data_IF_073901248660
#
_entry.id   IF_073901248660
#
_cell.length_a   1.000
_cell.length_b   1.000
_cell.length_c   1.000
_cell.angle_alpha   90.00
_cell.angle_beta   90.00
_cell.angle_gamma   90.00
#
_symmetry.space_group_name_H-M   'P 1'
#
loop_
_entity.id
_entity.type
_entity.pdbx_description
1 polymer ?
#
# COMPACT_ATOMS: atom_id res chain seq x y z
N UNK A 1 -16.11 -9.09 -28.76
CA UNK A 1 -14.88 -9.64 -27.16
C UNK A 1 -14.01 -9.33 -26.49
N UNK A 2 -13.18 -8.28 -27.56
CA UNK A 2 -12.19 -7.38 -26.84
C UNK A 2 -12.41 -6.09 -26.00
N UNK A 3 -13.93 -5.27 -26.07
CA UNK A 3 -13.97 -4.06 -25.75
C UNK A 3 -14.56 -4.03 -24.58
N UNK A 4 -14.59 -5.33 -23.80
CA UNK A 4 -15.01 -5.39 -21.70
C UNK A 4 -13.57 -5.61 -21.50
N UNK A 5 -12.59 -5.79 -22.00
CA UNK A 5 -10.88 -5.84 -21.10
C UNK A 5 -10.88 -4.42 -20.91
N UNK A 6 -11.49 -3.56 -21.87
CA UNK A 6 -10.76 -1.88 -21.70
C UNK A 6 -11.23 -1.49 -20.16
N UNK A 7 -12.42 -1.93 -19.52
CA UNK A 7 -13.31 -1.62 -18.15
C UNK A 7 -12.35 -0.94 -17.78
N UNK A 8 -11.24 -2.08 -17.63
CA UNK A 8 -10.87 -2.18 -16.00
C UNK A 8 -9.50 -0.99 -15.90
N UNK A 9 -9.47 -0.74 -16.83
CA UNK A 9 -7.81 0.40 -17.64
C UNK A 9 -8.04 1.47 -16.58
N UNK A 10 -9.43 2.41 -16.80
CA UNK A 10 -9.50 3.89 -16.01
C UNK A 10 -9.11 3.55 -14.61
N UNK A 11 -9.88 2.37 -13.92
CA UNK A 11 -9.43 2.33 -12.57
C UNK A 11 -8.20 1.98 -11.84
N UNK A 12 -7.58 1.04 -12.71
CA UNK A 12 -6.02 0.91 -12.39
C UNK A 12 -5.16 2.07 -12.80
N UNK A 13 -5.30 2.97 -13.90
CA UNK A 13 -4.98 4.50 -13.78
C UNK A 13 -4.90 5.12 -13.25
N UNK A 14 -6.42 5.35 -12.28
CA UNK A 14 -6.79 5.81 -11.10
C UNK A 14 -6.16 5.54 -9.56
N UNK A 15 -5.85 4.48 -9.25
CA UNK A 15 -5.26 3.66 -8.27
C UNK A 15 -3.44 4.06 -8.60
N UNK A 16 -3.04 3.73 -10.22
CA UNK A 16 -1.79 4.86 -9.83
C UNK A 16 -1.76 6.17 -9.90
N UNK A 17 -3.05 6.85 -10.29
CA UNK A 17 -2.86 8.70 -9.90
C UNK A 17 -2.93 8.60 -8.07
N UNK A 18 -3.76 7.92 -7.66
CA UNK A 18 -3.91 7.90 -5.84
C UNK A 18 -2.46 7.68 -5.29
N UNK A 19 -1.79 6.04 -6.02
CA UNK A 19 -0.16 6.03 -5.55
C UNK A 19 0.62 6.99 -5.59
N UNK A 20 0.37 7.59 -6.69
CA UNK A 20 1.77 8.94 -7.19
C UNK A 20 1.15 9.94 -6.31
N UNK A 21 0.01 10.68 -5.71
CA UNK A 21 -0.31 11.60 -5.13
C UNK A 21 0.02 11.02 -3.48
N UNK A 22 0.03 9.71 -2.92
CA UNK A 22 0.23 9.08 -1.82
C UNK A 22 1.89 9.59 -1.66
N UNK A 23 2.64 9.27 -2.60
CA UNK A 23 4.07 9.25 -2.87
C UNK A 23 4.39 10.90 -2.71
N UNK A 24 3.49 11.89 -3.73
CA UNK A 24 3.66 12.74 -3.18
C UNK A 24 3.83 13.36 -2.26
N UNK A 25 2.63 13.04 -1.46
CA UNK A 25 2.04 13.38 -0.01
C UNK A 25 3.11 13.03 1.18
N UNK A 26 3.32 12.03 0.97
CA UNK A 26 4.52 10.93 2.18
C UNK A 26 5.24 11.37 2.08
N UNK A 27 6.18 11.86 1.23
CA UNK A 27 7.40 12.00 0.62
C UNK A 27 8.25 10.83 1.75
N UNK A 28 8.20 9.16 0.99
CA UNK A 28 9.15 8.91 2.12
C UNK A 28 10.29 8.46 1.98
N UNK A 29 11.03 8.89 2.80
CA UNK A 29 12.42 8.81 2.64
C UNK A 29 13.02 7.83 3.67
N UNK A 30 14.33 7.62 3.71
CA UNK A 30 14.68 6.74 4.95
C UNK A 30 14.88 7.11 6.39
N UNK A 31 14.75 8.55 5.97
CA UNK A 31 14.97 8.98 7.60
C UNK A 31 13.13 9.61 8.14
N UNK A 32 12.38 9.22 7.50
CA UNK A 32 11.21 9.35 7.78
C UNK A 32 10.58 7.31 7.91
N UNK A 33 10.91 6.63 8.93
CA UNK A 33 10.82 5.50 8.78
C UNK A 33 8.96 5.56 8.50
N UNK A 34 8.56 6.24 9.63
CA UNK A 34 7.07 6.61 9.51
C UNK A 34 5.94 6.28 8.61
N UNK A 35 6.45 7.29 7.60
CA UNK A 35 5.97 8.05 6.68
C UNK A 35 5.75 6.91 5.45
N UNK A 36 7.20 5.97 5.45
CA UNK A 36 7.55 4.60 4.61
C UNK A 36 6.92 3.28 4.59
N UNK A 37 6.53 3.39 6.26
CA UNK A 37 5.35 2.61 7.14
C UNK A 37 3.73 2.37 5.98
N UNK A 38 3.45 3.73 6.66
CA UNK A 38 2.67 4.28 5.77
C UNK A 38 2.61 4.08 4.33
N UNK A 39 3.59 4.38 3.78
CA UNK A 39 3.38 4.55 2.28
C UNK A 39 3.46 3.02 1.56
N UNK A 40 4.12 2.03 2.27
CA UNK A 40 4.36 0.74 2.16
C UNK A 40 3.31 -0.57 2.53
N UNK A 41 2.24 0.40 3.64
CA UNK A 41 0.91 -0.18 3.63
C UNK A 41 -0.33 -0.12 2.73
N UNK A 42 -0.65 1.61 2.76
CA UNK A 42 -1.52 1.91 1.71
C UNK A 42 -1.45 1.90 -0.06
N UNK A 43 -0.35 1.41 -0.47
CA UNK A 43 -0.22 1.55 -1.61
C UNK A 43 -0.42 0.10 -2.52
N UNK A 44 -0.41 -1.09 -1.88
CA UNK A 44 -1.04 -2.20 -1.98
C UNK A 44 -2.53 -2.57 -1.44
N UNK A 45 -2.57 -2.11 -0.32
CA UNK A 45 -4.33 -1.68 0.15
C UNK A 45 -5.51 -0.94 -0.72
N UNK A 46 -5.17 0.26 -1.28
CA UNK A 46 -5.40 1.39 -2.41
C UNK A 46 -5.65 0.07 -3.90
N UNK A 47 -4.54 -0.25 -3.96
CA UNK A 47 -4.53 -0.56 -5.44
C UNK A 47 -5.43 -2.20 -5.38
N UNK A 48 -5.34 -2.56 -4.23
CA UNK A 48 -6.57 -4.35 -4.58
C UNK A 48 -7.91 -3.26 -3.93
N UNK A 49 -8.39 -2.20 -3.36
CA UNK A 49 -9.53 -1.50 -3.27
C UNK A 49 -10.03 -1.26 -4.36
N UNK A 50 -9.45 -0.35 -5.04
CA UNK A 50 -9.86 -0.13 -6.98
C UNK A 50 -10.12 -1.28 -7.64
N UNK A 51 -9.45 -2.80 -7.99
CA UNK A 51 -8.85 -3.57 -8.52
C UNK A 51 -10.91 -4.50 -7.68
N UNK A 52 -11.06 -4.68 -7.02
CA UNK A 52 -12.26 -4.90 -5.84
C UNK A 52 -13.75 -4.09 -6.46
N UNK A 53 -13.22 -2.76 -6.26
CA UNK A 53 -14.45 -1.84 -6.77
C UNK A 53 -14.76 -2.09 -8.13
N UNK A 54 -13.51 -1.77 -9.27
CA UNK A 54 -13.18 -2.61 -10.86
C UNK A 54 -14.60 -3.39 -11.04
N UNK A 55 -13.98 -4.64 -10.05
CA UNK A 55 -14.34 -5.58 -10.05
C UNK A 55 -16.53 -6.04 -9.98
N UNK A 56 -16.50 -5.24 -8.86
CA UNK A 56 -17.68 -5.11 -8.77
C UNK A 56 -18.91 -3.96 -9.51
N UNK A 57 -17.99 -3.49 -10.22
CA UNK A 57 -18.64 -2.76 -11.35
C UNK A 57 -19.51 -3.24 -12.61
N UNK A 58 -18.07 -3.91 -12.44
CA UNK A 58 -18.05 -4.82 -14.24
C UNK A 58 -18.65 -6.04 -14.12
N UNK A 59 -18.88 -7.34 -12.80
CA UNK A 59 -19.32 -8.26 -12.62
C UNK A 59 -20.72 -8.47 -12.39
N UNK A 60 -20.67 -7.59 -11.52
CA UNK A 60 -22.16 -7.57 -10.75
C UNK A 60 -22.18 -8.35 -9.27
N UNK A 61 -20.90 -9.60 -9.16
CA UNK A 61 -20.87 -10.17 -8.16
C UNK A 61 -20.59 -9.80 -6.94
N UNK A 62 -21.19 -8.98 -6.32
CA UNK A 62 -20.81 -8.60 -4.69
C UNK A 62 -20.38 -9.54 -4.09
N UNK A 63 -19.16 -10.25 -3.93
CA UNK A 63 -18.74 -11.20 -2.73
C UNK A 63 -18.54 -10.55 -1.32
N UNK A 64 -18.50 -11.57 -0.16
CA UNK A 64 -19.00 -11.06 1.15
C UNK A 64 -17.92 -9.84 1.77
N UNK A 65 -18.14 -8.81 2.05
CA UNK A 65 -17.55 -7.56 2.47
C UNK A 65 -15.93 -8.24 2.71
N UNK A 66 -15.81 -9.56 4.17
CA UNK A 66 -15.13 -10.25 4.98
C UNK A 66 -13.91 -10.48 3.83
N UNK A 67 -14.46 -10.45 2.46
CA UNK A 67 -13.86 -11.29 1.78
C UNK A 67 -12.41 -10.67 0.89
N UNK A 68 -13.09 -9.29 0.55
CA UNK A 68 -12.59 -8.41 -0.63
C UNK A 68 -11.88 -7.72 0.58
N UNK A 69 -12.55 -6.83 1.51
CA UNK A 69 -12.04 -5.73 1.89
C UNK A 69 -11.36 -6.31 2.91
N UNK A 70 -10.95 -7.77 3.44
CA UNK A 70 -9.80 -8.82 4.08
C UNK A 70 -8.79 -8.74 3.28
N UNK A 71 -8.88 -9.29 2.20
CA UNK A 71 -7.82 -9.20 1.03
C UNK A 71 -6.90 -8.24 1.15
N UNK A 72 -7.64 -7.06 1.05
CA UNK A 72 -7.20 -6.00 0.79
C UNK A 72 -6.16 -5.09 2.25
N UNK A 73 -6.93 -5.50 2.94
CA UNK A 73 -6.24 -5.01 4.19
C UNK A 73 -5.07 -6.05 4.56
N UNK A 74 -5.04 -7.50 4.18
CA UNK A 74 -4.11 -8.52 4.08
C UNK A 74 -3.03 -8.09 3.04
N UNK A 75 -3.02 -7.83 1.66
CA UNK A 75 -2.16 -7.03 1.02
C UNK A 75 -1.30 -5.27 2.01
N UNK A 76 -2.31 -4.77 2.14
CA UNK A 76 -1.69 -4.07 3.17
C UNK A 76 -0.40 -4.10 4.04
N UNK A 77 -0.65 -5.39 4.87
CA UNK A 77 -0.34 -5.66 5.89
C UNK A 77 1.14 -6.47 5.58
N UNK A 78 1.39 -7.49 4.23
CA UNK A 78 1.91 -8.09 3.40
C UNK A 78 3.29 -6.63 3.16
N UNK A 79 2.50 -5.33 2.48
CA UNK A 79 3.62 -4.23 2.33
C UNK A 79 3.91 -3.61 3.55
N UNK A 80 4.04 -3.51 4.83
CA UNK A 80 3.66 -3.58 6.09
C UNK A 80 5.38 -4.19 6.16
N UNK A 81 5.10 -5.19 6.58
CA UNK A 81 6.07 -6.39 6.92
C UNK A 81 6.94 -6.17 5.56
N UNK A 82 6.91 -5.83 4.64
CA UNK A 82 8.09 -5.76 3.71
C UNK A 82 8.82 -4.71 3.96
N UNK A 83 8.49 -3.39 4.58
CA UNK A 83 8.82 -2.29 4.59
C UNK A 83 10.06 -2.48 6.26
N UNK A 84 9.42 -3.21 6.81
CA UNK A 84 10.50 -3.28 8.16
C UNK A 84 11.30 -4.24 7.54
N UNK A 85 11.22 -5.10 6.74
CA UNK A 85 11.89 -6.01 6.32
C UNK A 85 13.53 -4.93 5.28
N UNK A 86 13.02 -4.40 4.45
CA UNK A 86 13.44 -3.32 3.61
C UNK A 86 14.40 -2.27 4.72
N UNK A 87 13.44 -1.62 5.69
CA UNK A 87 14.51 -0.59 6.90
C UNK A 87 14.22 -0.82 8.14
N UNK A 88 15.22 -1.79 8.78
CA UNK A 88 14.65 -2.10 10.23
C UNK A 88 14.83 -0.96 11.17
N UNK A 89 13.75 -1.29 12.17
CA UNK A 89 13.99 -0.06 13.27
C UNK A 89 15.90 -0.01 13.91
N UNK A 90 15.66 1.06 14.53
CA UNK A 90 16.95 0.91 15.02
C UNK A 90 17.18 -0.06 16.09
N UNK A 91 18.32 -1.01 16.59
CA UNK A 91 18.41 -1.62 17.05
C UNK A 91 19.05 -0.65 18.51
N UNK A 92 18.42 -0.97 19.57
CA UNK A 92 18.49 -0.26 21.07
C UNK A 92 20.58 -0.41 21.09
N UNK A 93 20.94 -0.60 20.30
CA UNK A 93 22.42 -0.73 20.27
C UNK A 93 23.30 0.22 20.10
N UNK A 94 22.64 0.87 18.89
CA UNK A 94 23.24 2.45 18.50
C UNK A 94 22.67 3.44 19.08
N UNK A 95 21.48 3.22 19.93
CA UNK A 95 21.26 4.71 20.96
C UNK A 95 22.77 4.44 22.17
N UNK A 96 22.81 3.56 22.46
CA UNK A 96 23.90 3.86 23.10
C UNK A 96 25.34 3.67 23.39
N UNK A 97 25.72 3.59 22.45
CA UNK A 97 26.78 4.17 21.15
C UNK A 97 26.76 5.87 21.21
N UNK A 98 25.70 6.31 20.66
CA UNK A 98 25.31 7.55 20.65
C UNK A 98 25.43 8.27 21.64
N UNK A 99 24.49 7.89 22.52
CA UNK A 99 24.88 8.68 24.38
C UNK A 99 25.92 8.54 25.13
N UNK A 100 27.03 7.44 24.72
CA UNK A 100 28.21 7.42 24.97
C UNK A 100 28.85 8.14 24.56
N UNK A 101 28.87 8.85 23.38
CA UNK A 101 29.82 9.71 22.83
C UNK A 101 29.09 11.31 22.68
N UNK A 102 28.04 11.56 23.42
CA UNK A 102 27.31 13.04 23.51
C UNK A 102 27.83 13.51 25.02
#
# INVERSE_FOLDING_TARGET
MLADQYRLIPAIVAAGVVADVLYKWLRPSVERQDSLRIFAFLTPLILYLFYFLDLIFASGIVWSIHLWLGSCVMAGIVGLVLSYLLVPPLGPEEEMEEQSNA
#
